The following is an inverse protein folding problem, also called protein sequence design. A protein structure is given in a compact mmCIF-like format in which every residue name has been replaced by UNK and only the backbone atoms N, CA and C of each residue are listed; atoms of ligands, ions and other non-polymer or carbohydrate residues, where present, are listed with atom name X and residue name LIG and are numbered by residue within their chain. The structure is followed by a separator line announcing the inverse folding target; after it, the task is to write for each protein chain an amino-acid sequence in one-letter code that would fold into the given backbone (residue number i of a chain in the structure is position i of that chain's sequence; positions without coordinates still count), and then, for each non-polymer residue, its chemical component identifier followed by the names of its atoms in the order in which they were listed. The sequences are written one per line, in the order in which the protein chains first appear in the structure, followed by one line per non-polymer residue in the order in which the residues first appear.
data_IF_363929663278
#
_entry.id   IF_363929663278
#
_cell.length_a   1.000
_cell.length_b   1.000
_cell.length_c   1.000
_cell.angle_alpha   90.00
_cell.angle_beta   90.00
_cell.angle_gamma   90.00
#
_symmetry.space_group_name_H-M   'P 1'
#
loop_
_entity.id
_entity.type
_entity.pdbx_description
1 polymer ?
#
# COMPACT_ATOMS: atom_id res chain seq x y z
N UNK A 1 41.47 24.23 12.95
CA UNK A 1 40.34 25.09 13.58
C UNK A 1 39.61 25.15 11.86
N UNK A 2 38.28 24.52 12.02
CA UNK A 2 37.42 24.88 10.89
C UNK A 2 37.14 26.44 10.77
N UNK A 3 37.53 27.12 9.73
CA UNK A 3 37.04 28.23 9.56
C UNK A 3 35.36 28.50 9.49
N UNK A 4 35.24 29.37 10.49
CA UNK A 4 33.55 29.72 10.05
C UNK A 4 32.73 29.49 8.66
N UNK A 5 33.51 29.97 7.56
CA UNK A 5 33.03 29.69 6.26
C UNK A 5 32.78 28.57 5.88
N UNK A 6 33.78 27.26 6.52
CA UNK A 6 33.57 25.34 6.54
C UNK A 6 32.19 25.53 7.31
N UNK A 7 32.16 25.63 8.07
CA UNK A 7 30.88 25.40 9.36
C UNK A 7 29.82 25.86 8.56
N UNK A 8 30.02 27.25 8.42
CA UNK A 8 28.56 27.53 7.10
C UNK A 8 28.05 26.92 5.76
N UNK A 9 29.32 26.40 5.08
CA UNK A 9 28.66 25.62 4.18
C UNK A 9 28.48 24.65 4.20
N UNK A 10 28.74 23.62 5.61
CA UNK A 10 28.08 22.26 5.60
C UNK A 10 26.95 22.82 6.78
N UNK A 11 26.44 23.59 7.33
CA UNK A 11 24.89 24.17 7.84
C UNK A 11 24.13 23.93 6.75
N UNK A 12 24.47 25.09 5.49
CA UNK A 12 24.10 25.11 4.51
C UNK A 12 23.48 23.83 3.57
N UNK A 13 24.74 22.91 3.35
CA UNK A 13 24.61 21.78 3.10
C UNK A 13 23.75 20.83 3.30
N UNK A 14 23.88 20.51 4.75
CA UNK A 14 22.76 19.88 5.62
C UNK A 14 21.19 20.53 5.41
N UNK A 15 21.35 21.43 5.46
CA UNK A 15 19.62 22.34 5.35
C UNK A 15 19.60 22.27 3.57
N UNK A 16 20.00 22.07 2.35
CA UNK A 16 19.57 21.92 1.77
C UNK A 16 19.20 20.42 1.43
N UNK A 17 19.43 19.44 2.44
CA UNK A 17 19.72 18.18 2.18
C UNK A 17 18.34 17.61 2.78
N UNK A 18 18.02 18.14 3.54
CA UNK A 18 16.80 18.10 5.01
C UNK A 18 15.59 18.36 3.80
N UNK A 19 15.71 19.32 3.02
CA UNK A 19 14.33 19.92 2.27
C UNK A 19 14.02 18.52 1.12
N UNK A 20 14.63 17.87 0.74
CA UNK A 20 14.16 16.68 -0.08
C UNK A 20 13.81 15.63 0.35
N UNK A 21 13.51 15.11 1.59
CA UNK A 21 12.86 13.89 2.14
C UNK A 21 11.53 14.14 2.77
N UNK A 22 10.81 14.80 1.63
CA UNK A 22 9.29 14.40 1.63
C UNK A 22 8.59 14.40 0.65
N UNK A 23 8.55 12.85 0.41
CA UNK A 23 7.88 12.40 -0.93
C UNK A 23 6.57 12.45 0.30
N UNK A 24 5.79 13.51 0.38
CA UNK A 24 4.57 13.71 0.25
C UNK A 24 4.16 12.98 -0.88
N UNK A 25 4.35 11.51 -1.02
CA UNK A 25 3.30 10.73 -2.30
C UNK A 25 1.93 11.51 -2.59
N UNK A 26 1.85 12.89 -2.65
CA UNK A 26 0.64 12.96 -3.36
C UNK A 26 0.27 12.50 -4.62
N UNK A 27 -0.33 11.45 -4.22
CA UNK A 27 -0.78 10.65 -5.96
C UNK A 27 -2.24 11.29 -6.01
N UNK A 28 -2.51 12.01 -7.09
CA UNK A 28 -3.65 12.36 -7.43
C UNK A 28 -4.80 11.20 -7.93
N UNK A 29 -5.90 11.85 -7.17
CA UNK A 29 -7.43 11.46 -8.28
C UNK A 29 -8.13 12.11 -7.60
N UNK A 30 -8.43 14.14 -7.65
CA UNK A 30 -9.44 14.09 -6.56
C UNK A 30 -11.20 13.65 -7.14
N UNK A 31 -11.29 12.39 -6.92
CA UNK A 31 -12.52 12.28 -6.27
C UNK A 31 -12.89 11.64 -5.27
N UNK A 32 -13.72 12.41 -4.16
CA UNK A 32 -13.76 11.72 -3.05
C UNK A 32 -14.31 10.53 -2.85
N UNK A 33 -13.26 9.44 -2.97
CA UNK A 33 -14.04 8.25 -2.29
C UNK A 33 -14.59 8.27 -1.02
N UNK A 34 -16.03 7.89 -0.76
CA UNK A 34 -16.53 7.76 0.41
C UNK A 34 -15.89 6.69 1.32
N UNK A 35 -15.30 5.60 1.00
CA UNK A 35 -13.91 4.68 2.11
C UNK A 35 -12.62 5.86 2.23
N UNK A 36 -12.42 7.01 2.18
CA UNK A 36 -11.35 7.63 2.53
C UNK A 36 -11.67 8.59 4.03
N UNK A 37 -13.43 8.49 4.29
CA UNK A 37 -13.96 8.88 5.54
C UNK A 37 -12.95 7.88 6.63
N UNK A 38 -12.77 6.85 6.10
CA UNK A 38 -11.82 6.01 7.36
C UNK A 38 -10.56 5.61 6.62
N UNK A 39 -9.63 6.40 7.03
CA UNK A 39 -8.29 6.46 6.95
C UNK A 39 -8.03 5.21 6.86
N UNK A 40 -7.73 4.68 8.63
CA UNK A 40 -6.86 3.13 8.50
C UNK A 40 -7.60 2.11 7.61
N UNK A 41 -8.92 2.19 6.98
CA UNK A 41 -9.29 1.17 5.78
C UNK A 41 -8.50 1.37 4.75
N UNK A 42 -8.73 2.73 4.59
CA UNK A 42 -7.83 3.71 3.21
C UNK A 42 -6.31 2.68 3.40
N UNK A 43 -5.74 2.70 4.16
CA UNK A 43 -4.23 2.71 4.20
C UNK A 43 -3.97 1.29 4.08
N UNK A 44 -5.18 0.02 4.83
CA UNK A 44 -4.66 -1.41 4.43
C UNK A 44 -5.32 -1.59 3.12
N UNK A 45 -5.90 -0.84 2.60
CA UNK A 45 -6.64 -1.36 0.99
C UNK A 45 -5.42 -0.63 -0.02
N UNK A 46 -4.58 0.35 0.23
CA UNK A 46 -3.55 0.38 -0.20
C UNK A 46 -2.27 0.03 -0.46
N UNK A 47 -1.71 -1.23 1.24
CA UNK A 47 -0.85 -2.08 1.15
C UNK A 47 -1.48 -3.38 0.46
N UNK A 48 -2.60 -3.42 0.44
CA UNK A 48 -3.21 -4.81 -0.81
C UNK A 48 -2.72 -4.53 -1.95
N UNK A 49 -3.00 -3.39 -2.51
CA UNK A 49 -2.48 -3.09 -3.87
C UNK A 49 -0.67 -3.35 -4.23
N UNK A 50 -0.17 -2.41 -3.00
CA UNK A 50 1.55 -2.68 -3.18
C UNK A 50 1.48 -4.39 -3.01
N UNK A 51 1.55 -5.10 -1.88
CA UNK A 51 1.74 -6.46 -2.11
C UNK A 51 0.90 -7.19 -3.16
N UNK A 52 0.22 -6.92 -3.46
CA UNK A 52 -0.72 -7.79 -5.09
C UNK A 52 0.14 -7.18 -6.39
N UNK A 53 0.83 -6.11 -6.31
CA UNK A 53 1.88 -5.56 -7.38
C UNK A 53 3.09 -6.12 -6.99
N UNK A 54 3.96 -6.57 -6.24
CA UNK A 54 4.84 -7.18 -6.05
C UNK A 54 5.14 -8.49 -6.17
N UNK A 55 3.97 -9.36 -6.03
CA UNK A 55 3.25 -10.82 -6.67
C UNK A 55 3.44 -11.11 -8.02
N UNK A 56 3.11 -9.75 -8.69
CA UNK A 56 2.13 -9.85 -10.24
C UNK A 56 3.04 -9.06 -11.19
N UNK A 57 3.57 -8.43 -10.74
CA UNK A 57 4.71 -7.31 -11.63
C UNK A 57 5.11 -7.86 -13.00
N UNK A 58 5.75 -9.33 -12.63
CA UNK A 58 6.22 -9.85 -13.65
C UNK A 58 5.21 -9.80 -15.37
N UNK A 59 4.18 -9.56 -14.80
CA UNK A 59 2.87 -9.84 -15.98
C UNK A 59 2.01 -9.28 -15.56
N UNK A 60 1.75 -7.90 -14.57
CA UNK A 60 0.66 -6.92 -14.53
C UNK A 60 1.97 -5.72 -13.84
N UNK A 61 2.76 -4.97 -14.55
CA UNK A 61 3.32 -3.95 -14.40
C UNK A 61 2.35 -2.54 -13.38
N UNK A 62 1.30 -2.59 -14.31
CA UNK A 62 0.55 -1.63 -13.70
C UNK A 62 -0.74 -2.15 -12.13
N UNK A 63 -0.33 -3.39 -11.59
CA UNK A 63 -1.24 -3.64 -10.93
C UNK A 63 -1.87 -2.33 -9.82
N UNK A 64 -0.60 -1.81 -9.59
CA UNK A 64 -0.92 -1.03 -8.72
C UNK A 64 -2.03 0.14 -8.56
N UNK A 65 -2.08 0.43 -9.91
CA UNK A 65 -2.82 2.08 -10.07
C UNK A 65 -4.21 1.31 -10.47
N UNK A 66 -4.05 -0.29 -11.00
CA UNK A 66 -4.55 -0.62 -11.63
C UNK A 66 -5.94 -1.01 -10.25
N UNK A 67 -5.29 -1.66 -9.32
CA UNK A 67 -6.00 -1.69 -7.71
C UNK A 67 -6.39 -0.47 -7.33
N UNK A 68 -5.93 0.55 -7.18
CA UNK A 68 -6.73 1.46 -6.35
C UNK A 68 -7.51 2.53 -7.14
N UNK A 69 -7.83 2.10 -8.59
CA UNK A 69 -8.72 2.91 -9.25
C UNK A 69 -9.86 2.67 -9.05
N UNK A 70 -11.33 3.55 -9.30
CA UNK A 70 -12.55 3.59 -9.09
C UNK A 70 -12.40 3.57 -7.35
N UNK A 71 -11.66 3.88 -6.65
CA UNK A 71 -12.25 3.83 -4.96
C UNK A 71 -12.04 2.09 -4.67
N UNK A 72 -11.31 1.45 -5.21
CA UNK A 72 -11.04 0.28 -4.78
C UNK A 72 -12.46 -1.00 -5.11
N UNK A 73 -13.36 -0.31 -6.17
CA UNK A 73 -14.63 -1.31 -6.61
C UNK A 73 -14.50 -2.25 -7.50
N UNK A 74 -13.14 -2.25 -8.21
CA UNK A 74 -12.95 -2.95 -9.59
C UNK A 74 -12.62 -4.50 -9.41
N UNK A 75 -12.61 -5.34 -9.51
CA UNK A 75 -12.41 -6.85 -9.87
C UNK A 75 -11.07 -6.62 -9.55
N UNK A 76 -10.41 -6.08 -10.50
CA UNK A 76 -8.66 -6.07 -9.56
C UNK A 76 -8.49 -6.34 -8.21
N UNK A 77 -9.09 -5.11 -7.64
CA UNK A 77 -8.59 -5.24 -6.17
C UNK A 77 -9.19 -6.37 -5.26
N UNK A 78 -10.54 -7.14 -5.53
CA UNK A 78 -11.32 -8.31 -5.58
C UNK A 78 -9.84 -9.33 -5.39
N UNK A 79 -9.71 -9.13 -6.69
CA UNK A 79 -9.08 -10.03 -6.93
C UNK A 79 -7.19 -10.33 -5.97
N UNK A 80 -6.82 -9.20 -6.04
CA UNK A 80 -5.57 -8.82 -5.18
C UNK A 80 -6.00 -8.97 -3.61
N UNK A 81 -7.71 -9.03 -3.24
CA UNK A 81 -7.91 -9.10 -1.68
C UNK A 81 -8.53 -10.92 -1.37
N UNK A 82 -8.24 -11.72 -2.25
CA UNK A 82 -8.88 -13.03 -2.74
C UNK A 82 -7.08 -13.71 -2.41
N UNK A 83 -6.13 -12.98 -2.63
CA UNK A 83 -4.74 -13.70 -1.99
C UNK A 83 -4.68 -14.04 -0.45
N UNK A 84 -4.92 -12.46 0.10
CA UNK A 84 -4.91 -12.47 1.28
C UNK A 84 -5.86 -12.99 2.44
N UNK A 85 -7.36 -13.18 1.87
CA UNK A 85 -8.06 -13.98 1.95
C UNK A 85 -7.84 -15.67 2.84
N UNK A 86 -8.16 -15.92 4.19
CA UNK A 86 -8.26 -17.50 4.29
C UNK A 86 -8.71 -18.36 3.02
N UNK A 87 -8.35 -19.48 2.59
CA UNK A 87 -9.40 -20.37 1.61
C UNK A 87 -10.32 -20.82 2.85
N UNK A 88 -11.42 -20.19 2.60
CA UNK A 88 -12.54 -21.46 3.63
C UNK A 88 -12.18 -22.80 2.66
N UNK A 89 -11.43 -23.80 3.23
CA UNK A 89 -10.60 -24.98 3.23
C UNK A 89 -12.31 -25.32 4.13
N UNK A 90 -13.16 -25.55 3.77
CA UNK A 90 -14.54 -26.55 4.59
C UNK A 90 -13.73 -27.19 5.34
N UNK A 91 -13.71 -26.87 6.46
CA UNK A 91 -13.27 -27.95 7.76
C UNK A 91 -14.32 -28.99 7.39
N UNK A 92 -13.86 -30.47 6.76
CA UNK A 92 -14.18 -31.58 7.05
C UNK A 92 -13.96 -32.31 8.12
N UNK A 93 -14.28 -31.35 9.55
CA UNK A 93 -14.41 -31.94 10.81
C UNK A 93 -15.46 -32.43 11.53
N UNK A 94 -16.97 -32.18 10.40
CA UNK A 94 -18.10 -33.19 10.42
C UNK A 94 -18.37 -34.13 10.12
N UNK A 95 -17.21 -34.95 10.37
CA UNK A 95 -17.71 -36.54 9.91
C UNK A 95 -17.06 -37.28 11.02
N UNK A 96 -17.37 -36.82 12.25
CA UNK A 96 -16.81 -37.48 13.40
C UNK A 96 -17.88 -37.24 14.54
N UNK A 97 -18.90 -37.81 14.46
CA UNK A 97 -20.11 -37.43 15.27
C UNK A 97 -20.56 -38.59 15.40
N UNK A 98 -20.75 -39.65 16.38
CA UNK A 98 -21.25 -40.66 16.04
C UNK A 98 -21.07 -41.79 15.38
N UNK A 99 -20.39 -42.96 15.89
CA UNK A 99 -20.35 -44.54 15.58
C UNK A 99 -19.88 -45.02 16.81
N UNK A 100 -20.14 -45.68 17.94
CA UNK A 100 -19.72 -46.18 19.08
C UNK A 100 -20.67 -45.26 20.25
#
# INVERSE_FOLDING_TARGET
MPSLNSFLLLLFAVTACSASIFLEQKDGDDKECHILKNEPIHEVMDQICDMCHELSSHSKPNMRADCRSECFSTETFRDCLRIFSPRHHAHHHAARRIRG
#
